data_IF_865790281867
#
_entry.id   IF_865790281867
#
_cell.length_a   1.000
_cell.length_b   1.000
_cell.length_c   1.000
_cell.angle_alpha   90.00
_cell.angle_beta   90.00
_cell.angle_gamma   90.00
#
_symmetry.space_group_name_H-M   'P 1'
#
loop_
_entity.id
_entity.type
_entity.pdbx_description
1 polymer ?
#
# COMPACT_ATOMS: atom_id res chain seq x y z
N UNK A 1 -13.26 76.31 -26.42
CA UNK A 1 -12.36 75.84 -26.95
C UNK A 1 -10.90 76.72 -26.86
N UNK A 2 -10.13 75.84 -26.55
CA UNK A 2 -8.48 76.55 -26.40
C UNK A 2 -8.11 76.84 -27.80
N UNK A 3 -7.97 78.19 -28.34
CA UNK A 3 -8.00 78.24 -29.57
C UNK A 3 -5.89 78.20 -29.84
N UNK A 4 -5.76 77.15 -30.34
CA UNK A 4 -4.19 77.36 -30.80
C UNK A 4 -3.93 77.97 -31.40
N UNK A 5 -2.65 78.83 -30.72
CA UNK A 5 -2.14 80.05 -31.46
C UNK A 5 -0.69 79.54 -32.18
N UNK A 6 -0.68 79.26 -33.48
CA UNK A 6 0.62 78.78 -34.14
C UNK A 6 2.25 79.73 -33.91
N UNK A 7 3.18 79.20 -33.42
CA UNK A 7 4.42 79.59 -33.44
C UNK A 7 5.17 80.26 -34.71
N UNK A 8 4.31 82.32 -34.43
CA UNK A 8 5.20 82.74 -35.66
C UNK A 8 6.44 83.47 -35.02
N UNK A 9 7.69 82.71 -36.25
CA UNK A 9 8.90 83.49 -36.69
C UNK A 9 8.71 84.41 -37.56
N UNK A 10 9.38 85.45 -37.47
CA UNK A 10 9.23 86.38 -38.21
C UNK A 10 10.42 86.04 -39.24
N UNK A 11 10.78 85.63 -40.66
CA UNK A 11 12.25 85.49 -41.56
C UNK A 11 13.23 86.01 -40.96
N UNK A 12 13.11 87.42 -40.27
CA UNK A 12 14.49 88.11 -40.14
C UNK A 12 14.97 88.60 -38.96
N UNK A 13 13.91 87.39 -37.54
CA UNK A 13 14.01 87.88 -36.20
C UNK A 13 15.43 86.82 -36.02
N UNK A 14 16.39 87.54 -35.37
CA UNK A 14 17.38 87.11 -35.31
C UNK A 14 18.09 87.42 -33.71
N UNK A 15 17.31 87.88 -32.75
CA UNK A 15 17.30 87.80 -31.21
C UNK A 15 17.25 87.02 -30.85
N UNK A 16 18.36 86.03 -30.46
CA UNK A 16 17.67 84.50 -29.48
C UNK A 16 17.30 84.55 -28.47
N UNK A 17 17.56 86.15 -27.53
CA UNK A 17 16.71 85.89 -26.75
C UNK A 17 14.95 86.38 -26.76
N UNK A 18 14.66 86.83 -27.92
CA UNK A 18 13.19 86.87 -28.41
C UNK A 18 12.66 85.61 -28.96
N UNK A 19 13.57 84.91 -29.71
CA UNK A 19 13.26 83.65 -30.22
C UNK A 19 13.26 82.62 -28.73
N UNK A 20 14.01 82.72 -27.99
CA UNK A 20 13.82 81.87 -26.60
C UNK A 20 12.34 81.91 -25.73
N UNK A 21 12.24 83.17 -25.91
CA UNK A 21 11.17 83.70 -25.12
C UNK A 21 9.88 83.05 -25.71
N UNK A 22 9.85 83.18 -27.22
CA UNK A 22 8.37 82.93 -28.10
C UNK A 22 8.43 81.57 -27.87
N UNK A 23 10.03 80.76 -27.84
CA UNK A 23 9.91 79.38 -27.85
C UNK A 23 9.23 78.76 -26.65
N UNK A 24 9.64 79.29 -25.44
CA UNK A 24 9.12 78.80 -24.10
C UNK A 24 7.55 79.42 -24.00
N UNK A 25 6.93 80.27 -24.45
CA UNK A 25 6.20 80.75 -24.09
C UNK A 25 5.05 79.92 -25.11
N UNK A 26 5.36 79.08 -26.32
CA UNK A 26 4.77 78.03 -27.14
C UNK A 26 4.43 76.60 -26.78
N UNK A 27 6.26 76.43 -25.90
CA UNK A 27 5.93 75.14 -25.20
C UNK A 27 5.04 74.84 -23.93
N UNK A 28 5.02 76.30 -23.57
CA UNK A 28 4.18 76.57 -22.19
C UNK A 28 2.64 76.08 -22.55
N UNK A 29 2.38 76.90 -23.60
CA UNK A 29 0.37 77.01 -24.60
C UNK A 29 0.70 75.65 -24.83
N UNK A 30 1.18 75.18 -25.32
CA UNK A 30 1.21 73.64 -25.95
C UNK A 30 1.01 72.85 -24.85
N UNK A 31 1.60 72.66 -23.82
CA UNK A 31 1.92 72.09 -22.59
C UNK A 31 0.05 72.40 -21.81
N UNK A 32 -0.23 73.24 -22.01
CA UNK A 32 -1.53 74.00 -21.11
C UNK A 32 -2.66 73.62 -21.29
N UNK A 33 -2.23 73.08 -22.80
CA UNK A 33 -3.58 72.82 -24.13
C UNK A 33 -3.70 71.37 -24.04
N UNK A 34 -2.74 70.67 -23.80
CA UNK A 34 -2.10 69.00 -24.01
C UNK A 34 -2.91 68.58 -22.59
N UNK A 35 -2.58 69.51 -21.72
CA UNK A 35 -3.27 69.53 -19.82
C UNK A 35 -4.51 69.26 -19.65
N UNK A 36 -5.12 70.38 -20.66
CA UNK A 36 -6.44 70.88 -20.48
C UNK A 36 -7.55 70.02 -21.65
N UNK A 37 -6.98 69.39 -22.45
CA UNK A 37 -7.82 68.09 -23.16
C UNK A 37 -8.11 66.79 -22.64
N UNK A 38 -9.39 66.96 -22.22
CA UNK A 38 -10.18 66.13 -21.37
C UNK A 38 -10.20 64.70 -22.78
N UNK A 39 -10.87 63.49 -22.36
CA UNK A 39 -10.99 62.29 -22.88
C UNK A 39 -12.12 62.67 -24.29
N UNK A 40 -13.60 64.14 -23.58
CA UNK A 40 -14.15 63.90 -23.97
C UNK A 40 -14.08 64.97 -25.60
N UNK A 41 -12.87 66.16 -25.16
CA UNK A 41 -12.52 67.09 -26.13
C UNK A 41 -11.67 66.31 -27.43
N UNK A 42 -11.43 64.81 -27.33
CA UNK A 42 -9.71 64.58 -28.00
C UNK A 42 -10.83 63.28 -28.99
N UNK A 43 -11.88 63.01 -28.65
CA UNK A 43 -12.76 61.81 -28.64
C UNK A 43 -14.03 62.56 -29.52
N UNK A 44 -14.63 61.39 -30.99
CA UNK A 44 -16.02 61.94 -31.16
C UNK A 44 -17.52 61.10 -30.27
N UNK A 45 -18.48 61.95 -30.02
CA UNK A 45 -19.42 61.90 -28.98
C UNK A 45 -19.71 60.16 -29.20
N UNK A 46 -19.44 59.56 -31.12
CA UNK A 46 -19.89 58.48 -30.74
C UNK A 46 -19.10 57.51 -30.35
N UNK A 47 -17.86 58.10 -29.71
CA UNK A 47 -16.75 56.93 -29.30
C UNK A 47 -17.06 57.20 -27.61
N UNK A 48 -17.55 58.21 -26.93
CA UNK A 48 -17.81 58.26 -25.78
C UNK A 48 -19.28 57.66 -25.44
N UNK A 49 -20.28 57.62 -26.20
CA UNK A 49 -21.68 57.12 -26.19
C UNK A 49 -21.22 55.15 -26.38
N UNK A 50 -20.34 55.02 -27.36
CA UNK A 50 -20.18 53.58 -26.72
C UNK A 50 -19.24 53.14 -25.67
N UNK A 51 -18.70 53.42 -25.08
CA UNK A 51 -17.78 53.64 -23.55
C UNK A 51 -18.97 53.59 -22.68
N UNK A 52 -19.93 55.06 -22.72
CA UNK A 52 -20.86 55.43 -21.86
C UNK A 52 -21.95 53.99 -21.42
N UNK A 53 -22.53 53.69 -23.24
CA UNK A 53 -23.52 52.54 -23.39
C UNK A 53 -22.68 51.34 -22.80
N UNK A 54 -21.18 50.78 -22.22
CA UNK A 54 -20.24 49.31 -22.19
C UNK A 54 -20.69 49.57 -20.80
N UNK A 55 -21.11 50.78 -19.76
CA UNK A 55 -21.10 50.62 -18.01
C UNK A 55 -20.44 49.49 -17.69
N UNK A 56 -18.83 50.17 -17.82
CA UNK A 56 -17.48 49.75 -17.12
C UNK A 56 -17.48 47.96 -17.62
N UNK A 57 -17.75 47.29 -18.49
CA UNK A 57 -17.38 46.52 -19.48
C UNK A 57 -16.63 46.35 -20.42
N UNK A 58 -15.82 45.85 -20.40
CA UNK A 58 -15.15 45.34 -21.81
C UNK A 58 -14.53 43.79 -22.39
N UNK A 59 -14.72 43.84 -23.53
CA UNK A 59 -14.87 42.91 -24.39
C UNK A 59 -13.78 43.14 -25.36
N UNK A 60 -13.11 42.18 -25.31
CA UNK A 60 -11.65 41.63 -26.58
C UNK A 60 -11.81 40.42 -27.43
N UNK A 61 -12.14 40.61 -28.45
CA UNK A 61 -12.40 39.01 -29.41
C UNK A 61 -11.29 39.45 -30.79
N UNK A 62 -10.22 38.73 -29.86
CA UNK A 62 -8.61 38.23 -31.49
C UNK A 62 -9.17 37.38 -32.24
N UNK A 63 -8.73 37.14 -33.22
CA UNK A 63 -8.50 35.81 -34.33
C UNK A 63 -7.83 36.12 -35.19
N UNK A 64 -6.75 35.32 -35.13
CA UNK A 64 -5.27 35.19 -35.80
C UNK A 64 -4.73 33.61 -36.34
N UNK A 65 -3.64 33.87 -37.19
CA UNK A 65 -2.93 32.67 -37.44
C UNK A 65 -2.25 31.65 -36.03
N UNK A 66 -1.93 32.54 -35.26
CA UNK A 66 -1.70 32.18 -33.51
C UNK A 66 -3.10 31.57 -32.99
N UNK A 67 -4.17 32.12 -33.23
CA UNK A 67 -5.44 31.51 -32.52
C UNK A 67 -6.44 32.23 -32.32
N UNK A 68 -7.46 31.64 -31.40
CA UNK A 68 -8.60 32.76 -31.35
C UNK A 68 -8.18 33.09 -29.29
N UNK A 69 -8.42 34.45 -29.10
CA UNK A 69 -8.72 34.99 -27.55
C UNK A 69 -10.10 35.59 -27.65
N UNK A 70 -11.12 35.05 -26.33
CA UNK A 70 -12.33 36.14 -26.47
C UNK A 70 -11.89 36.36 -24.79
N UNK A 71 -11.79 37.68 -24.21
CA UNK A 71 -11.65 38.14 -23.09
C UNK A 71 -12.92 38.99 -22.85
N UNK A 72 -13.38 38.93 -21.55
CA UNK A 72 -14.96 39.41 -20.97
C UNK A 72 -14.14 40.55 -19.53
N UNK A 73 -14.06 41.39 -19.60
CA UNK A 73 -14.08 42.05 -18.09
C UNK A 73 -15.23 43.06 -17.70
N UNK A 74 -15.68 42.41 -16.20
CA UNK A 74 -17.18 43.53 -15.82
C UNK A 74 -16.42 43.97 -14.92
N UNK A 75 -16.24 45.26 -14.91
CA UNK A 75 -15.41 45.97 -13.52
C UNK A 75 -16.33 46.52 -12.56
N UNK A 76 -17.72 46.66 -12.17
CA UNK A 76 -18.79 46.62 -12.10
C UNK A 76 -18.99 45.08 -10.65
N UNK A 77 -18.76 44.28 -11.77
CA UNK A 77 -18.80 42.63 -11.13
C UNK A 77 -17.96 42.23 -10.31
N UNK A 78 -17.03 43.07 -10.56
CA UNK A 78 -15.47 41.91 -10.72
C UNK A 78 -15.65 40.67 -11.71
N UNK A 79 -16.54 40.53 -12.43
CA UNK A 79 -16.37 39.26 -13.53
C UNK A 79 -15.42 39.24 -14.51
N UNK A 80 -14.08 38.36 -14.32
CA UNK A 80 -13.39 38.30 -15.27
C UNK A 80 -13.37 36.83 -16.52
N UNK A 81 -14.17 36.50 -17.70
CA UNK A 81 -14.62 35.48 -18.34
C UNK A 81 -13.35 35.67 -19.40
N UNK A 82 -12.38 34.58 -20.36
CA UNK A 82 -11.37 34.31 -20.82
C UNK A 82 -11.57 32.77 -21.50
N UNK A 83 -11.49 33.10 -22.79
CA UNK A 83 -11.72 31.74 -23.38
C UNK A 83 -10.08 31.98 -24.86
N UNK A 84 -9.31 30.98 -24.34
CA UNK A 84 -7.94 31.34 -25.51
C UNK A 84 -7.63 29.59 -25.79
N UNK A 85 -7.73 29.90 -27.17
CA UNK A 85 -7.63 28.69 -28.22
C UNK A 85 -6.32 29.01 -28.97
N UNK A 86 -5.33 28.48 -29.02
CA UNK A 86 -4.17 28.02 -30.22
C UNK A 86 -3.90 26.20 -30.19
N UNK A 87 -3.11 26.32 -31.47
CA UNK A 87 -1.98 25.06 -31.56
C UNK A 87 -2.22 24.34 -30.99
N UNK A 88 -1.96 24.62 -29.28
CA UNK A 88 -1.20 23.67 -28.31
C UNK A 88 -2.21 23.29 -27.45
N UNK A 89 -3.54 24.43 -26.90
CA UNK A 89 -4.13 24.31 -26.42
C UNK A 89 -5.48 24.77 -26.32
N UNK A 90 -6.21 24.38 -25.68
CA UNK A 90 -7.92 25.00 -25.38
C UNK A 90 -7.86 25.57 -24.04
N UNK A 91 -7.68 26.67 -23.09
CA UNK A 91 -7.66 27.31 -21.73
C UNK A 91 -9.29 27.97 -21.84
N UNK A 92 -9.90 27.96 -20.50
CA UNK A 92 -11.50 28.80 -20.15
C UNK A 92 -10.81 28.99 -18.42
N UNK A 93 -11.27 30.29 -18.60
CA UNK A 93 -11.17 30.99 -17.00
C UNK A 93 -12.70 31.32 -17.10
N UNK A 94 -12.93 31.84 -15.77
CA UNK A 94 -14.16 32.32 -15.32
C UNK A 94 -13.79 32.56 -14.30
N UNK A 95 -13.44 33.97 -13.32
CA UNK A 95 -13.25 34.66 -11.79
C UNK A 95 -14.49 35.83 -11.73
N UNK A 96 -15.61 35.42 -10.86
CA UNK A 96 -16.22 36.96 -10.24
C UNK A 96 -15.98 36.44 -8.50
N UNK A 97 -16.12 37.83 -8.26
CA UNK A 97 -16.45 37.92 -7.06
C UNK A 97 -16.69 37.02 -5.50
N UNK A 98 -17.83 36.36 -6.00
CA UNK A 98 -18.32 35.05 -5.13
C UNK A 98 -18.14 33.96 -5.51
N UNK A 99 -17.60 33.36 -7.02
CA UNK A 99 -17.54 32.08 -7.75
C UNK A 99 -16.15 31.54 -7.40
N UNK A 100 -15.12 32.70 -6.55
CA UNK A 100 -14.00 32.32 -5.95
C UNK A 100 -14.28 31.42 -5.05
N UNK A 101 -14.82 31.30 -4.25
CA UNK A 101 -15.34 30.00 -3.14
C UNK A 101 -15.41 28.54 -3.21
N UNK A 102 -16.10 28.22 -5.07
CA UNK A 102 -16.76 27.17 -5.40
C UNK A 102 -16.52 26.75 -6.94
N UNK A 103 -15.72 27.41 -7.66
CA UNK A 103 -15.47 27.29 -9.17
C UNK A 103 -13.98 28.20 -9.29
N UNK A 104 -12.62 28.33 -8.58
CA UNK A 104 -11.90 29.20 -9.74
C UNK A 104 -11.18 27.03 -10.56
N UNK A 105 -12.23 27.06 -11.66
CA UNK A 105 -12.31 25.88 -12.77
C UNK A 105 -11.30 26.07 -14.11
N UNK A 106 -9.73 25.98 -13.59
CA UNK A 106 -8.53 25.79 -14.54
C UNK A 106 -8.86 24.59 -15.01
N UNK A 107 -9.55 24.27 -16.55
CA UNK A 107 -9.28 23.30 -17.42
C UNK A 107 -8.26 23.36 -18.26
N UNK A 108 -7.48 22.93 -18.47
CA UNK A 108 -6.39 22.98 -19.90
C UNK A 108 -6.30 21.32 -20.15
N UNK A 109 -6.89 21.46 -21.90
CA UNK A 109 -6.71 20.49 -22.34
C UNK A 109 -5.47 20.24 -23.07
N UNK A 110 -5.08 18.56 -23.23
CA UNK A 110 -3.06 19.17 -23.87
C UNK A 110 -3.70 17.65 -24.44
N UNK A 111 -2.81 17.50 -25.75
CA UNK A 111 -2.94 16.17 -26.40
C UNK A 111 -3.15 15.00 -25.74
N UNK A 112 -2.77 14.60 -24.57
CA UNK A 112 -1.86 13.64 -23.90
C UNK A 112 -3.10 13.45 -22.38
N UNK A 113 -3.23 14.80 -22.25
CA UNK A 113 -3.79 14.57 -20.70
C UNK A 113 -4.93 15.67 -20.51
N UNK A 114 -5.66 15.85 -19.72
CA UNK A 114 -6.52 16.85 -18.71
C UNK A 114 -6.01 17.29 -17.56
N UNK A 115 -5.83 18.68 -17.74
CA UNK A 115 -5.51 18.91 -15.88
C UNK A 115 -6.58 19.99 -15.15
N UNK A 116 -7.04 19.30 -14.15
CA UNK A 116 -7.98 19.70 -13.54
C UNK A 116 -7.47 20.25 -12.64
N UNK A 117 -7.56 22.12 -12.43
CA UNK A 117 -7.51 22.05 -10.79
C UNK A 117 -8.50 23.43 -10.86
N UNK A 118 -9.91 22.51 -9.29
CA UNK A 118 -10.84 22.62 -9.32
C UNK A 118 -11.03 22.55 -7.57
N UNK A 119 -12.02 22.91 -6.92
CA UNK A 119 -12.53 22.19 -5.52
C UNK A 119 -13.62 20.65 -5.46
N UNK A 120 -14.41 20.86 -6.54
CA UNK A 120 -15.14 19.36 -6.37
C UNK A 120 -15.16 19.09 -8.59
N UNK A 121 -14.55 17.37 -8.31
CA UNK A 121 -14.27 17.05 -9.98
C UNK A 121 -15.89 15.94 -10.19
N UNK A 122 -16.63 16.14 -10.87
CA UNK A 122 -18.04 14.85 -11.06
C UNK A 122 -17.25 14.12 -12.52
N UNK A 123 -17.41 12.96 -12.47
CA UNK A 123 -16.84 12.20 -13.38
C UNK A 123 -18.16 11.01 -13.25
N UNK A 124 -18.59 10.96 -14.72
CA UNK A 124 -19.87 10.56 -14.66
C UNK A 124 -19.83 9.91 -16.22
N UNK A 125 -18.85 8.62 -15.96
CA UNK A 125 -18.82 7.41 -17.07
C UNK A 125 -19.17 5.88 -16.19
N UNK A 126 -19.54 4.67 -17.76
CA UNK A 126 -19.43 3.63 -17.65
C UNK A 126 -18.73 2.82 -16.75
N UNK A 127 -17.67 3.21 -16.99
CA UNK A 127 -16.65 2.42 -16.29
C UNK A 127 -15.90 3.05 -15.17
N UNK A 128 -16.11 4.62 -14.81
CA UNK A 128 -15.50 5.10 -14.02
C UNK A 128 -16.04 6.32 -13.53
N UNK A 129 -16.06 6.44 -12.18
CA UNK A 129 -17.32 7.59 -11.72
C UNK A 129 -16.42 8.47 -10.54
N UNK A 130 -16.43 9.42 -10.42
CA UNK A 130 -16.40 10.42 -8.70
C UNK A 130 -17.12 11.03 -8.77
N UNK A 131 -17.95 11.39 -7.43
CA UNK A 131 -18.83 11.82 -6.85
C UNK A 131 -18.59 12.92 -6.22
N UNK A 132 -19.57 13.75 -6.21
CA UNK A 132 -19.43 15.39 -5.27
C UNK A 132 -18.12 15.05 -4.08
N UNK A 133 -18.60 13.46 -3.13
CA UNK A 133 -18.18 13.37 -1.52
C UNK A 133 -16.49 12.92 -2.07
N UNK A 134 -16.53 12.83 -3.41
CA UNK A 134 -14.86 12.26 -3.63
C UNK A 134 -14.72 10.81 -3.38
N UNK A 135 -15.84 10.39 -3.74
CA UNK A 135 -16.16 8.54 -4.15
C UNK A 135 -15.87 8.14 -5.89
N UNK A 136 -14.37 7.85 -5.16
CA UNK A 136 -14.24 6.74 -6.74
C UNK A 136 -14.54 5.65 -7.14
N UNK A 137 -15.38 4.78 -8.41
CA UNK A 137 -15.63 3.89 -8.68
C UNK A 137 -15.18 3.08 -9.92
N UNK A 138 -14.35 2.11 -10.16
CA UNK A 138 -13.93 1.67 -11.36
C UNK A 138 -14.55 0.13 -11.51
N UNK A 139 -15.06 -0.12 -13.05
CA UNK A 139 -15.62 -1.20 -12.86
C UNK A 139 -13.95 -2.03 -14.19
N UNK A 140 -13.08 -1.94 -14.24
CA UNK A 140 -12.08 -2.22 -15.10
C UNK A 140 -11.20 -2.47 -14.13
N UNK A 141 -10.05 -2.81 -14.54
CA UNK A 141 -8.55 -2.86 -13.92
C UNK A 141 -8.02 -1.98 -13.60
N UNK A 142 -7.06 -1.97 -12.67
CA UNK A 142 -6.36 -1.00 -12.50
C UNK A 142 -5.28 -1.61 -12.72
N UNK A 143 -4.02 -0.99 -13.61
CA UNK A 143 -3.10 -1.63 -13.91
C UNK A 143 -1.93 -0.62 -13.91
N UNK A 144 -0.34 -0.88 -13.49
CA UNK A 144 0.36 -0.10 -13.93
C UNK A 144 0.41 0.80 -12.66
N UNK A 145 -0.09 1.41 -11.68
CA UNK A 145 0.06 2.28 -10.96
C UNK A 145 0.31 2.24 -9.99
N UNK A 146 0.88 3.24 -8.57
CA UNK A 146 0.68 3.43 -7.31
C UNK A 146 -0.50 3.55 -6.83
N UNK A 147 -0.92 2.78 -5.61
CA UNK A 147 -2.11 3.58 -5.09
C UNK A 147 -1.92 4.07 -3.72
N UNK A 148 -2.12 5.03 -3.36
CA UNK A 148 -2.02 5.29 -1.94
C UNK A 148 -3.15 6.74 -1.56
N UNK A 149 -4.06 5.27 -0.84
CA UNK A 149 -4.96 6.01 -0.10
C UNK A 149 -4.53 6.88 1.35
N UNK A 150 -3.85 8.27 1.71
CA UNK A 150 -3.38 8.86 3.03
C UNK A 150 -2.55 7.96 3.80
N UNK A 151 -1.95 6.84 3.46
CA UNK A 151 -0.62 6.31 3.78
C UNK A 151 -1.40 4.49 4.41
N UNK A 152 -2.56 4.79 4.37
CA UNK A 152 -3.62 3.24 4.60
C UNK A 152 -3.45 2.47 3.78
N UNK A 153 -3.78 2.52 2.80
CA UNK A 153 -4.08 1.46 1.73
C UNK A 153 -2.66 1.89 0.36
N UNK A 154 -1.77 1.18 0.64
CA UNK A 154 -0.76 1.56 -0.57
C UNK A 154 -0.48 -0.42 -1.20
N UNK A 155 -0.19 0.33 -2.60
CA UNK A 155 -0.13 -0.32 -3.43
C UNK A 155 1.21 0.10 -4.29
N UNK A 156 2.46 -0.38 -4.10
CA UNK A 156 3.90 0.44 -4.68
C UNK A 156 4.20 0.13 -6.11
N UNK A 157 4.86 0.23 -6.65
CA UNK A 157 5.28 -0.03 -7.82
C UNK A 157 5.60 -1.29 -8.26
N UNK A 158 6.00 -1.94 -7.42
CA UNK A 158 6.10 -3.36 -7.02
C UNK A 158 5.22 -4.32 -7.38
N UNK A 159 4.09 -3.61 -6.91
CA UNK A 159 2.89 -4.16 -6.75
C UNK A 159 2.13 -4.63 -5.24
N UNK A 160 3.56 -4.70 -4.14
CA UNK A 160 3.39 -4.35 -3.07
C UNK A 160 2.19 -3.67 -2.42
N UNK A 161 1.00 -4.59 -1.68
CA UNK A 161 0.04 -4.31 -1.32
C UNK A 161 0.42 -4.23 0.56
N UNK A 162 -0.51 -2.78 1.26
CA UNK A 162 0.01 -2.48 2.45
C UNK A 162 -1.34 -1.78 2.84
N UNK A 163 -1.91 -2.39 4.02
CA UNK A 163 -3.22 -1.95 4.95
C UNK A 163 -2.96 -1.79 5.94
N UNK A 164 -3.13 -0.21 6.48
CA UNK A 164 -2.73 -0.05 7.34
C UNK A 164 -4.73 -0.16 8.31
N UNK A 165 -5.10 -1.18 8.77
CA UNK A 165 -6.38 -1.43 9.42
C UNK A 165 -6.85 -3.06 8.84
N UNK A 166 -8.08 -3.37 9.09
CA UNK A 166 -8.81 -4.56 8.92
C UNK A 166 -8.96 -4.34 7.02
N UNK A 167 -8.35 -5.50 6.41
CA UNK A 167 -9.30 -6.08 5.45
C UNK A 167 -10.04 -7.30 5.15
N UNK A 168 -11.18 -6.44 5.44
CA UNK A 168 -12.40 -7.66 5.05
C UNK A 168 -12.51 -7.81 3.77
N UNK A 169 -12.40 -8.81 3.51
CA UNK A 169 -13.03 -9.77 1.92
C UNK A 169 -13.56 -10.65 2.16
N UNK A 170 -14.65 -11.14 1.21
CA UNK A 170 -15.43 -12.48 1.58
C UNK A 170 -14.70 -13.97 0.65
N UNK A 171 -13.53 -13.09 -0.17
CA UNK A 171 -12.77 -14.35 -0.38
C UNK A 171 -11.35 -13.80 -0.84
N UNK A 172 -10.03 -14.20 -0.30
CA UNK A 172 -8.84 -14.08 -0.68
C UNK A 172 -8.14 -15.57 -1.31
N UNK A 173 -8.78 -15.74 -2.68
CA UNK A 173 -8.55 -17.36 -3.51
C UNK A 173 -7.98 -16.48 -5.01
N UNK A 174 -6.82 -16.10 -5.24
CA UNK A 174 -6.37 -16.11 -6.58
C UNK A 174 -6.53 -17.71 -6.95
N UNK A 175 -6.33 -17.87 -7.82
CA UNK A 175 -7.02 -18.98 -8.94
C UNK A 175 -5.84 -20.22 -8.44
N UNK A 176 -4.29 -19.55 -8.57
CA UNK A 176 -3.22 -19.83 -8.02
C UNK A 176 -2.83 -20.27 -6.51
N UNK A 177 -3.85 -19.31 -5.52
CA UNK A 177 -3.71 -19.50 -4.37
C UNK A 177 -2.90 -18.33 -4.03
N UNK A 178 -3.10 -17.51 -2.48
CA UNK A 178 -1.70 -16.59 -2.02
C UNK A 178 -0.66 -16.80 -2.26
N UNK A 179 0.36 -16.57 -3.16
CA UNK A 179 1.42 -16.45 -2.95
C UNK A 179 2.11 -15.14 -2.26
N UNK A 180 2.76 -15.34 -1.06
CA UNK A 180 3.74 -14.24 -0.54
C UNK A 180 4.90 -14.46 -0.20
N UNK A 181 6.12 -14.32 -0.33
CA UNK A 181 7.37 -14.49 0.02
C UNK A 181 7.72 -14.52 0.89
N UNK A 182 7.09 -13.60 1.77
CA UNK A 182 7.08 -13.88 3.62
C UNK A 182 5.09 -13.34 3.71
N UNK A 183 4.60 -14.52 4.68
CA UNK A 183 3.67 -13.53 4.64
C UNK A 183 3.52 -13.60 6.53
N UNK A 184 3.85 -12.38 7.18
CA UNK A 184 3.68 -12.23 8.25
C UNK A 184 2.48 -11.71 8.16
N UNK A 185 1.32 -12.28 9.26
CA UNK A 185 0.30 -11.83 10.01
C UNK A 185 0.13 -11.76 11.52
N UNK A 186 0.39 -10.09 11.68
CA UNK A 186 0.61 -9.58 12.86
C UNK A 186 -0.63 -9.34 13.67
N UNK A 187 -1.07 -9.42 14.67
CA UNK A 187 -2.30 -8.93 16.06
C UNK A 187 -1.45 -8.08 17.12
N UNK A 188 -1.63 -7.20 17.13
CA UNK A 188 -1.24 -6.28 18.11
C UNK A 188 -1.21 -6.84 19.36
N UNK A 189 -2.38 -7.34 19.37
CA UNK A 189 -3.04 -7.56 20.69
C UNK A 189 -3.40 -9.24 20.53
N UNK A 190 -2.17 -10.32 21.02
CA UNK A 190 -2.66 -11.35 21.32
C UNK A 190 -2.21 -12.46 19.51
N UNK A 191 -1.63 -13.45 19.94
CA UNK A 191 -0.57 -14.80 19.15
C UNK A 191 -1.90 -15.55 18.62
N UNK A 192 -3.29 -15.05 18.11
CA UNK A 192 -4.06 -16.00 17.15
C UNK A 192 -4.25 -16.30 15.93
N UNK A 193 -3.17 -16.50 15.17
CA UNK A 193 -3.18 -17.48 13.65
C UNK A 193 -4.57 -18.28 13.79
N UNK A 194 -6.23 -18.17 13.56
CA UNK A 194 -7.00 -19.16 13.82
C UNK A 194 -6.82 -19.84 12.01
N UNK A 195 -6.28 -21.02 11.75
CA UNK A 195 -6.59 -21.80 10.65
C UNK A 195 -7.26 -22.72 10.59
N UNK A 196 -8.53 -22.68 9.59
CA UNK A 196 -9.56 -23.63 9.63
C UNK A 196 -9.07 -24.44 9.05
N UNK A 197 -9.88 -26.18 8.96
CA UNK A 197 -9.92 -26.97 8.35
C UNK A 197 -7.97 -27.47 7.95
N UNK A 198 -7.43 -27.45 7.27
CA UNK A 198 -6.57 -28.19 6.63
C UNK A 198 -5.09 -27.34 6.90
N UNK A 199 -4.09 -27.43 7.24
CA UNK A 199 -2.78 -26.64 7.22
C UNK A 199 -1.76 -28.17 6.58
N UNK A 200 -1.40 -27.53 5.53
CA UNK A 200 -0.52 -28.65 4.34
C UNK A 200 0.88 -27.80 4.25
N UNK A 201 1.70 -28.32 4.70
CA UNK A 201 3.16 -27.44 4.99
C UNK A 201 4.26 -28.54 5.24
N UNK A 202 5.67 -28.25 4.49
CA UNK A 202 6.36 -29.01 4.88
C UNK A 202 7.06 -29.18 6.03
N UNK A 203 6.77 -27.83 7.04
CA UNK A 203 7.15 -27.63 8.57
C UNK A 203 6.18 -26.88 8.97
N UNK A 204 5.52 -27.15 10.53
CA UNK A 204 4.38 -26.73 10.98
C UNK A 204 5.56 -26.04 12.47
N UNK A 205 5.45 -24.94 12.95
CA UNK A 205 5.68 -24.95 14.40
C UNK A 205 4.75 -23.73 15.25
N UNK A 206 4.68 -24.98 16.15
CA UNK A 206 3.10 -24.63 17.01
C UNK A 206 4.27 -24.09 18.25
N UNK A 207 3.86 -22.77 18.86
CA UNK A 207 4.67 -22.18 19.97
C UNK A 207 4.13 -22.61 21.06
N UNK A 208 2.63 -22.96 21.74
CA UNK A 208 1.96 -22.94 22.33
C UNK A 208 1.09 -24.11 22.28
N UNK A 209 0.09 -24.37 22.37
CA UNK A 209 -1.45 -25.64 22.12
C UNK A 209 -1.47 -25.87 20.43
N UNK A 210 -1.15 -26.98 20.15
CA UNK A 210 -2.24 -27.71 18.53
C UNK A 210 -3.60 -28.26 19.28
N UNK A 211 -4.27 -27.78 19.13
CA UNK A 211 -5.60 -28.35 19.59
C UNK A 211 -6.24 -28.54 18.04
N UNK A 212 -6.07 -30.19 17.97
CA UNK A 212 -6.63 -30.51 16.76
C UNK A 212 -7.76 -31.95 17.09
N UNK A 213 -8.23 -32.47 16.38
CA UNK A 213 -9.51 -33.53 16.75
C UNK A 213 -8.50 -35.10 16.28
N UNK A 214 -7.26 -34.86 15.37
CA UNK A 214 -7.01 -36.02 14.97
C UNK A 214 -5.64 -35.64 14.41
N UNK A 215 -4.85 -36.59 14.87
CA UNK A 215 -3.34 -36.55 13.74
C UNK A 215 -3.21 -37.93 12.70
N UNK A 216 -2.81 -37.73 11.66
CA UNK A 216 -2.70 -38.84 11.18
C UNK A 216 -0.99 -38.60 10.71
N UNK A 217 0.00 -40.13 11.05
CA UNK A 217 1.35 -40.16 10.74
C UNK A 217 1.06 -40.91 9.81
N UNK A 218 1.55 -40.62 8.50
CA UNK A 218 1.97 -41.67 7.25
C UNK A 218 3.48 -42.30 7.50
N UNK A 219 3.13 -43.58 7.38
CA UNK A 219 4.10 -44.51 7.64
C UNK A 219 4.49 -45.78 6.36
N UNK A 220 4.24 -45.14 5.48
CA UNK A 220 3.94 -46.05 3.99
C UNK A 220 5.18 -46.64 3.73
N UNK A 221 5.27 -47.99 3.14
CA UNK A 221 6.09 -48.95 3.42
C UNK A 221 7.26 -48.40 2.11
N UNK A 222 6.46 -47.72 0.86
CA UNK A 222 7.59 -47.13 -0.18
C UNK A 222 8.15 -46.00 -0.02
N UNK A 223 7.66 -45.29 0.83
CA UNK A 223 8.76 -44.18 1.46
C UNK A 223 9.73 -44.43 2.26
N UNK A 224 10.27 -45.45 2.49
CA UNK A 224 11.29 -46.21 3.33
C UNK A 224 12.26 -47.43 2.86
N UNK A 225 13.66 -47.25 3.27
CA UNK A 225 14.42 -48.01 2.83
C UNK A 225 15.01 -48.84 4.23
N UNK A 226 15.71 -49.84 3.80
CA UNK A 226 16.35 -50.39 4.97
C UNK A 226 15.48 -51.04 6.17
N UNK A 227 14.40 -51.67 5.82
CA UNK A 227 13.27 -51.91 7.07
C UNK A 227 14.02 -53.02 7.72
N UNK A 228 14.25 -53.06 8.89
CA UNK A 228 14.87 -54.15 9.57
C UNK A 228 14.62 -54.68 10.85
N UNK A 229 13.96 -55.21 12.09
CA UNK A 229 13.52 -55.45 12.80
C UNK A 229 14.64 -55.23 13.97
N UNK A 230 14.19 -54.63 14.84
CA UNK A 230 14.97 -53.43 16.18
C UNK A 230 15.34 -54.98 16.45
N UNK A 231 16.58 -55.12 16.90
CA UNK A 231 17.66 -56.24 17.88
C UNK A 231 16.78 -56.07 19.70
N UNK A 232 17.26 -57.16 20.39
CA UNK A 232 16.20 -57.21 21.36
C UNK A 232 17.83 -56.28 22.35
N UNK A 233 19.18 -56.11 21.88
CA UNK A 233 20.42 -55.42 22.23
C UNK A 233 19.82 -54.01 22.61
N UNK A 234 19.71 -54.00 21.16
CA UNK A 234 20.10 -52.50 20.77
C UNK A 234 18.53 -51.94 21.41
N UNK A 235 17.48 -52.29 21.81
CA UNK A 235 16.09 -51.60 22.31
C UNK A 235 16.25 -51.92 23.90
N UNK A 236 17.29 -53.11 23.96
CA UNK A 236 17.55 -52.93 25.64
C UNK A 236 18.80 -51.46 25.67
N UNK A 237 19.16 -51.47 25.35
CA UNK A 237 20.67 -50.33 25.40
C UNK A 237 19.76 -48.87 25.45
N UNK A 238 18.73 -48.71 24.42
CA UNK A 238 17.49 -47.91 24.41
C UNK A 238 16.95 -47.28 25.29
N UNK A 239 16.35 -48.57 25.80
CA UNK A 239 15.45 -48.16 26.91
C UNK A 239 16.13 -48.09 28.28
N UNK A 240 17.62 -48.76 28.80
CA UNK A 240 18.18 -48.14 29.62
C UNK A 240 18.21 -47.01 29.32
N UNK A 241 18.83 -45.83 28.72
CA UNK A 241 18.91 -45.00 28.35
C UNK A 241 17.84 -43.93 29.03
N UNK A 242 16.48 -44.38 28.85
CA UNK A 242 15.42 -43.62 29.34
C UNK A 242 14.95 -43.70 30.73
N UNK A 243 15.03 -42.02 31.00
CA UNK A 243 15.50 -42.07 32.45
C UNK A 243 14.37 -41.36 33.25
N UNK A 244 12.58 -41.62 33.56
CA UNK A 244 12.19 -40.38 33.69
C UNK A 244 12.33 -39.66 34.67
N UNK A 245 12.22 -38.70 34.48
CA UNK A 245 12.30 -37.67 35.99
C UNK A 245 10.70 -36.43 35.53
N UNK A 246 10.55 -35.70 37.01
CA UNK A 246 9.93 -34.76 37.14
C UNK A 246 10.42 -33.61 36.82
N UNK A 247 9.79 -32.59 36.06
CA UNK A 247 10.70 -30.86 36.03
C UNK A 247 9.85 -30.02 35.98
N UNK A 248 10.07 -28.74 35.88
CA UNK A 248 9.24 -27.43 36.08
C UNK A 248 9.86 -26.90 35.12
N UNK A 249 8.86 -26.57 33.67
CA UNK A 249 9.55 -25.62 32.49
C UNK A 249 9.95 -24.31 33.29
N UNK A 250 11.53 -23.43 32.54
CA UNK A 250 11.71 -22.44 33.19
C UNK A 250 10.86 -21.19 33.44
N UNK A 251 10.32 -21.02 32.00
CA UNK A 251 9.27 -19.99 31.95
C UNK A 251 8.00 -19.60 32.41
N UNK A 252 7.79 -21.19 32.19
CA UNK A 252 5.99 -21.37 32.84
C UNK A 252 5.59 -21.76 34.09
N UNK A 253 6.76 -22.43 34.83
CA UNK A 253 6.68 -23.15 35.81
C UNK A 253 5.80 -24.02 36.07
N UNK A 254 5.38 -24.44 35.02
CA UNK A 254 4.19 -25.43 34.54
C UNK A 254 5.11 -26.61 34.86
N UNK A 255 4.53 -28.16 35.60
CA UNK A 255 5.14 -29.10 35.93
C UNK A 255 5.05 -29.95 34.96
N UNK A 256 6.61 -30.92 34.55
CA UNK A 256 6.13 -31.77 33.49
C UNK A 256 6.54 -32.88 34.13
N UNK A 257 6.80 -33.94 33.56
CA UNK A 257 6.98 -35.59 33.32
C UNK A 257 7.70 -36.25 32.04
N UNK A 258 8.81 -36.66 31.95
CA UNK A 258 9.38 -36.74 30.49
C UNK A 258 10.93 -37.48 31.48
N UNK A 259 11.73 -37.20 30.05
CA UNK A 259 13.42 -37.95 30.34
C UNK A 259 13.94 -36.69 29.76
N UNK A 260 15.11 -36.05 30.73
CA UNK A 260 16.51 -35.03 30.29
C UNK A 260 16.88 -35.15 28.55
N UNK A 261 17.03 -34.62 27.98
CA UNK A 261 17.58 -35.60 26.59
C UNK A 261 18.81 -34.98 26.39
N UNK A 262 19.57 -34.87 27.43
CA UNK A 262 21.27 -34.40 27.49
C UNK A 262 21.64 -35.94 27.98
N UNK A 263 20.97 -36.63 29.09
CA UNK A 263 20.64 -37.39 29.96
C UNK A 263 20.66 -38.51 29.14
N UNK A 264 20.00 -38.59 27.82
CA UNK A 264 19.22 -39.59 27.30
C UNK A 264 20.58 -40.07 26.28
N UNK A 265 20.68 -38.66 25.90
CA UNK A 265 22.30 -38.51 24.33
C UNK A 265 23.17 -39.04 25.27
N UNK A 266 23.42 -39.20 26.99
CA UNK A 266 25.09 -39.62 26.99
C UNK A 266 24.81 -41.13 27.00
N UNK A 267 23.40 -41.54 27.53
CA UNK A 267 23.49 -42.98 27.80
C UNK A 267 22.83 -43.87 26.76
N UNK A 268 22.28 -43.30 25.85
CA UNK A 268 21.58 -44.01 24.57
C UNK A 268 23.24 -44.34 23.79
N UNK A 269 23.11 -45.34 22.89
CA UNK A 269 24.41 -45.81 21.99
C UNK A 269 23.78 -44.78 20.58
N UNK A 270 24.67 -45.17 19.53
CA UNK A 270 24.54 -44.56 18.23
C UNK A 270 23.39 -45.73 17.41
N UNK A 271 22.96 -46.95 18.12
CA UNK A 271 22.40 -47.76 17.49
C UNK A 271 20.81 -47.36 16.96
N UNK A 272 19.93 -46.84 18.00
CA UNK A 272 18.53 -46.37 17.40
C UNK A 272 18.31 -44.85 17.52
N UNK A 273 17.93 -44.11 16.69
CA UNK A 273 17.94 -42.35 16.84
C UNK A 273 16.83 -42.17 18.47
N UNK A 274 17.67 -41.74 19.57
CA UNK A 274 17.14 -41.86 20.66
C UNK A 274 17.24 -40.36 20.82
N UNK A 275 17.65 -39.31 20.14
CA UNK A 275 17.68 -37.84 20.28
C UNK A 275 18.01 -37.29 18.60
N UNK A 276 17.29 -36.01 18.74
CA UNK A 276 17.78 -34.69 17.62
C UNK A 276 18.14 -33.94 18.38
N UNK A 277 18.83 -33.24 17.27
CA UNK A 277 19.33 -31.69 17.48
C UNK A 277 18.13 -30.71 17.05
N UNK A 278 18.21 -29.64 17.41
CA UNK A 278 17.30 -28.72 16.86
C UNK A 278 17.66 -27.63 17.15
N UNK A 279 18.14 -26.41 16.23
CA UNK A 279 18.90 -25.49 16.51
C UNK A 279 19.81 -26.02 17.74
N UNK A 280 19.54 -25.20 18.80
CA UNK A 280 20.46 -25.00 20.09
C UNK A 280 20.28 -26.36 20.89
N UNK A 281 19.82 -26.76 20.60
CA UNK A 281 18.57 -27.55 21.89
C UNK A 281 18.86 -29.40 21.36
N UNK A 282 18.83 -30.00 22.08
CA UNK A 282 18.13 -31.38 21.99
C UNK A 282 16.65 -31.56 21.74
N UNK A 283 16.39 -32.79 21.25
CA UNK A 283 14.91 -33.27 21.29
C UNK A 283 15.06 -34.72 21.40
N UNK A 284 13.85 -34.83 22.25
CA UNK A 284 13.54 -36.23 22.09
C UNK A 284 11.81 -36.51 21.04
N UNK A 285 12.17 -37.34 20.62
CA UNK A 285 11.39 -37.98 19.74
C UNK A 285 10.47 -39.02 20.03
N UNK A 286 9.67 -38.56 21.09
CA UNK A 286 8.93 -39.41 22.15
C UNK A 286 8.08 -40.30 21.01
N UNK A 287 7.40 -39.76 20.12
CA UNK A 287 6.42 -40.51 19.46
C UNK A 287 6.89 -41.92 18.92
N UNK A 288 8.44 -41.95 18.68
CA UNK A 288 8.86 -43.38 18.38
C UNK A 288 9.65 -44.06 19.26
N UNK A 289 9.59 -43.80 20.46
CA UNK A 289 10.11 -44.59 21.92
C UNK A 289 8.79 -45.59 21.64
N UNK A 290 7.59 -45.76 21.54
CA UNK A 290 6.66 -46.85 21.31
C UNK A 290 7.35 -48.08 20.36
N UNK A 291 8.09 -47.74 19.85
CA UNK A 291 8.77 -49.10 19.04
C UNK A 291 9.70 -49.78 19.67
N UNK A 292 10.95 -48.77 20.57
CA UNK A 292 11.50 -49.57 21.50
C UNK A 292 10.26 -50.21 22.53
N UNK A 293 9.83 -49.41 23.28
CA UNK A 293 8.86 -50.18 24.11
C UNK A 293 8.48 -51.70 24.07
N UNK A 294 7.72 -51.40 22.37
CA UNK A 294 6.86 -53.03 21.77
C UNK A 294 8.09 -54.03 21.30
N UNK A 295 9.51 -53.71 21.20
CA UNK A 295 10.07 -54.92 21.08
C UNK A 295 10.43 -55.37 22.40
N UNK A 296 10.76 -54.24 23.50
CA UNK A 296 11.38 -54.50 24.91
C UNK A 296 10.00 -55.38 25.24
N UNK A 297 8.58 -55.10 25.37
CA UNK A 297 7.85 -55.74 25.83
C UNK A 297 7.59 -57.54 24.77
N UNK A 298 8.02 -57.42 23.98
CA UNK A 298 7.79 -58.66 22.97
C UNK A 298 9.21 -59.95 23.79
N UNK A 299 10.31 -59.58 23.67
CA UNK A 299 11.29 -59.97 24.01
C UNK A 299 11.07 -60.64 26.01
N UNK A 300 10.72 -59.16 26.37
CA UNK A 300 10.34 -60.26 27.74
C UNK A 300 8.74 -61.42 28.03
N UNK A 301 8.13 -61.37 26.83
CA UNK A 301 7.17 -61.85 26.25
C UNK A 301 7.75 -63.59 26.20
N UNK A 302 8.63 -63.46 25.33
CA UNK A 302 9.54 -64.97 25.18
C UNK A 302 10.44 -65.64 26.33
N UNK A 303 11.06 -64.54 27.16
CA UNK A 303 11.30 -64.87 28.22
C UNK A 303 10.65 -65.43 29.34
N UNK A 304 9.32 -64.77 29.64
CA UNK A 304 8.50 -65.37 30.30
C UNK A 304 7.77 -66.51 29.54
N UNK A 305 7.64 -66.83 28.47
CA UNK A 305 7.38 -68.52 27.91
C UNK A 305 8.03 -69.38 28.15
N UNK A 306 9.57 -68.95 27.85
CA UNK A 306 10.55 -70.14 28.43
C UNK A 306 10.59 -70.58 29.73
N UNK A 307 10.22 -69.83 30.53
CA UNK A 307 9.94 -69.88 32.17
C UNK A 307 9.14 -70.49 32.62
N UNK A 308 7.82 -70.13 31.79
CA UNK A 308 6.55 -71.34 31.66
C UNK A 308 6.92 -72.49 31.22
N UNK A 309 7.84 -72.67 30.60
CA UNK A 309 7.87 -73.84 29.88
C UNK A 309 8.92 -75.06 30.96
N UNK A 310 9.84 -73.69 31.11
CA UNK A 310 11.30 -74.81 32.65
C UNK A 310 10.21 -75.03 33.60
N UNK A 311 9.16 -74.71 33.89
CA UNK A 311 8.54 -74.51 35.04
C UNK A 311 8.08 -75.89 34.79
N UNK A 312 7.33 -76.06 33.67
CA UNK A 312 6.13 -76.74 33.71
C UNK A 312 7.27 -78.53 33.90
N UNK A 313 8.01 -78.47 32.72
CA UNK A 313 9.00 -79.80 32.82
C UNK A 313 9.44 -80.00 34.45
N UNK A 314 9.87 -79.14 34.92
CA UNK A 314 10.34 -79.13 36.25
C UNK A 314 9.34 -80.23 37.47
N UNK A 315 7.55 -79.46 36.97
CA UNK A 315 6.86 -80.32 37.90
C UNK A 315 6.48 -81.40 37.58
N UNK A 316 6.99 -81.62 36.21
CA UNK A 316 6.32 -83.54 35.70
C UNK A 316 7.63 -84.03 35.69
N UNK A 317 8.69 -83.48 35.71
CA UNK A 317 9.75 -84.16 36.49
C UNK A 317 9.50 -84.42 38.17
N UNK A 318 9.36 -83.68 38.79
CA UNK A 318 9.11 -84.13 40.41
C UNK A 318 8.11 -85.27 40.52
N UNK A 319 7.10 -84.98 39.47
CA UNK A 319 5.78 -86.08 40.02
C UNK A 319 5.86 -87.44 39.09
N UNK A 320 7.00 -87.41 38.54
CA UNK A 320 7.41 -88.90 38.33
C UNK A 320 8.33 -89.72 38.75
N UNK A 321 8.47 -89.28 40.41
CA UNK A 321 8.80 -90.26 41.62
C UNK A 321 7.45 -91.10 42.30
N UNK A 322 7.12 -91.76 41.92
CA UNK A 322 6.59 -93.36 42.39
C UNK A 322 6.43 -94.50 41.71
#
# INVERSE_FOLDING_TARGET
MAVYKPLVLGKDETDIDKIMSKLYRFSRDLKSTLSNLSLEDNTDASVLDILDSRADKTRKISFSADGLTIDLQDYETGLHTSLEQTSEKISLLVDSGSVVETMLSRMELYGEYITLKTGQVIIQTQNMSLDRNGNARFSGDIIGGSINIGGRFIVDATGKCYVDGTLTTETLNPPDGVYAYELEIYNDNDVINTVTNNINCGDAYISETLTCRKVYQTSDKRCKTDITPISEGAAAEALHAIIPAKYRFRDSQRSGIGCIAQEVYRNAGETLPMTARHEDCLVLPYGSYGAVYARMIQANQYRINALKQEVKRRKEETNVKL
#
